data_IF_026711469492
#
_entry.id   IF_026711469492
#
_cell.length_a   1.000
_cell.length_b   1.000
_cell.length_c   1.000
_cell.angle_alpha   90.00
_cell.angle_beta   90.00
_cell.angle_gamma   90.00
#
_symmetry.space_group_name_H-M   'P 1'
#
loop_
_entity.id
_entity.type
_entity.pdbx_description
1 polymer ?
#
# COMPACT_ATOMS: atom_id res chain seq x y z
N UNK A 1 -25.69 -30.83 -18.29
CA UNK A 1 -25.55 -31.24 -16.84
C UNK A 1 -23.48 -30.92 -16.87
N UNK A 2 -22.97 -31.68 -18.43
CA UNK A 2 -21.49 -31.39 -18.33
C UNK A 2 -20.99 -30.00 -18.85
N UNK A 3 -22.03 -28.85 -19.42
CA UNK A 3 -21.70 -27.55 -19.56
C UNK A 3 -21.71 -26.49 -18.49
N UNK A 4 -22.88 -27.14 -17.70
CA UNK A 4 -23.61 -26.18 -16.31
C UNK A 4 -22.37 -26.82 -15.45
N UNK A 5 -21.75 -28.07 -15.15
CA UNK A 5 -20.45 -28.20 -14.44
C UNK A 5 -19.49 -27.38 -14.69
N UNK A 6 -19.09 -27.26 -15.94
CA UNK A 6 -17.75 -26.74 -16.50
C UNK A 6 -17.88 -25.41 -16.37
N UNK A 7 -19.07 -24.43 -16.18
CA UNK A 7 -19.48 -22.99 -15.95
C UNK A 7 -19.54 -23.05 -14.75
N UNK A 8 -20.00 -24.13 -13.48
CA UNK A 8 -19.74 -24.07 -11.77
C UNK A 8 -18.00 -24.26 -11.50
N UNK A 9 -16.96 -25.24 -12.20
CA UNK A 9 -15.73 -25.02 -12.35
C UNK A 9 -15.08 -23.55 -12.48
N UNK A 10 -15.20 -23.09 -14.02
CA UNK A 10 -14.62 -22.03 -14.01
C UNK A 10 -14.94 -20.88 -12.77
N UNK A 11 -15.93 -20.69 -12.62
CA UNK A 11 -17.22 -20.22 -11.67
C UNK A 11 -15.62 -19.91 -10.29
N UNK A 12 -15.60 -21.45 -10.24
CA UNK A 12 -14.77 -21.44 -9.09
C UNK A 12 -13.36 -20.95 -9.26
N UNK A 13 -12.55 -21.44 -10.29
CA UNK A 13 -11.42 -20.68 -10.52
C UNK A 13 -11.05 -19.37 -10.69
N UNK A 14 -12.15 -18.29 -10.61
CA UNK A 14 -11.95 -17.33 -11.21
C UNK A 14 -12.19 -16.64 -9.53
N UNK A 15 -12.84 -17.03 -8.85
CA UNK A 15 -12.94 -16.87 -7.60
C UNK A 15 -11.26 -16.72 -6.67
N UNK A 16 -10.48 -17.40 -7.28
CA UNK A 16 -9.34 -18.15 -6.86
C UNK A 16 -7.98 -16.78 -7.49
N UNK A 17 -8.65 -15.94 -8.25
CA UNK A 17 -7.47 -15.01 -9.61
C UNK A 17 -6.86 -14.29 -8.24
N UNK A 18 -7.04 -14.24 -6.71
CA UNK A 18 -6.38 -12.56 -6.20
C UNK A 18 -4.94 -12.94 -5.39
N UNK A 19 -4.46 -13.44 -5.60
CA UNK A 19 -2.89 -14.08 -5.36
C UNK A 19 -1.99 -12.96 -5.05
N UNK A 20 -1.96 -11.68 -5.79
CA UNK A 20 -1.10 -10.96 -5.73
C UNK A 20 -1.42 -9.31 -4.68
N UNK A 21 -0.91 -9.01 -3.93
CA UNK A 21 -1.54 -7.89 -2.63
C UNK A 21 -0.25 -6.57 -3.42
N UNK A 22 -1.15 -5.11 -3.09
CA UNK A 22 -1.12 -4.15 -3.47
C UNK A 22 0.32 -3.89 -2.93
N UNK A 23 1.62 -3.31 -3.22
CA UNK A 23 2.72 -3.24 -2.72
C UNK A 23 2.84 -1.88 -2.28
N UNK A 24 3.88 -1.73 -1.32
CA UNK A 24 3.43 -0.45 -0.03
C UNK A 24 5.23 0.13 0.23
N UNK A 25 5.75 0.15 -0.22
CA UNK A 25 7.10 0.04 0.20
C UNK A 25 8.07 -0.87 0.87
N UNK A 26 7.93 -1.86 1.39
CA UNK A 26 8.28 -3.00 2.70
C UNK A 26 8.39 -4.26 2.07
N UNK A 27 9.22 -5.06 2.68
CA UNK A 27 10.42 -5.82 2.58
C UNK A 27 11.35 -5.19 2.13
N UNK A 28 11.34 -4.21 2.93
CA UNK A 28 12.17 -3.31 2.70
C UNK A 28 13.50 -2.74 4.27
N UNK A 29 14.14 -4.33 3.97
CA UNK A 29 14.89 -4.35 5.52
C UNK A 29 16.24 -3.72 4.94
N UNK A 30 17.42 -3.56 6.09
CA UNK A 30 18.40 -2.71 5.83
C UNK A 30 19.06 -2.21 4.86
N UNK A 31 19.09 -4.14 3.79
CA UNK A 31 19.18 -3.81 2.61
C UNK A 31 19.12 -3.15 1.47
N UNK A 32 17.86 -2.64 1.85
CA UNK A 32 17.01 -1.83 0.89
C UNK A 32 16.31 -0.99 1.09
N UNK A 33 16.44 0.03 2.16
CA UNK A 33 16.11 1.22 2.54
C UNK A 33 16.18 2.57 1.79
N UNK A 34 17.00 2.45 0.58
CA UNK A 34 17.08 2.81 -0.27
C UNK A 34 16.26 3.36 -1.49
N UNK A 35 15.22 1.97 -1.15
CA UNK A 35 13.95 1.73 -2.00
C UNK A 35 13.00 2.98 -1.69
N UNK A 36 12.13 3.88 -2.75
CA UNK A 36 11.49 4.85 -2.54
C UNK A 36 9.86 3.79 -3.06
N UNK A 37 8.93 4.34 -1.95
CA UNK A 37 7.62 3.90 -1.88
C UNK A 37 6.34 5.17 -2.37
N UNK A 38 5.94 5.72 -3.34
CA UNK A 38 4.51 6.62 -3.24
C UNK A 38 3.90 6.93 -1.48
N UNK A 39 4.65 6.61 -0.68
CA UNK A 39 4.40 6.86 0.58
C UNK A 39 4.26 8.54 0.61
N UNK A 40 3.44 8.86 1.32
CA UNK A 40 3.37 10.46 1.40
C UNK A 40 4.21 10.78 2.67
N UNK A 41 5.34 11.46 2.78
CA UNK A 41 6.39 11.99 3.92
C UNK A 41 5.78 13.14 5.04
N UNK A 42 5.17 13.19 6.22
CA UNK A 42 4.96 14.75 6.86
C UNK A 42 5.64 14.57 8.23
N UNK A 43 6.39 15.16 8.38
CA UNK A 43 7.30 15.83 9.60
C UNK A 43 6.18 16.81 10.52
N UNK A 44 5.68 15.80 11.30
CA UNK A 44 5.13 17.12 12.68
C UNK A 44 5.98 17.30 14.20
N UNK A 45 5.90 18.46 14.66
CA UNK A 45 7.04 19.05 15.66
C UNK A 45 5.62 20.09 16.58
N UNK A 46 6.30 20.43 17.75
CA UNK A 46 5.84 21.12 18.77
C UNK A 46 5.07 22.59 17.81
N UNK A 47 5.87 22.72 16.18
CA UNK A 47 5.32 24.15 15.76
C UNK A 47 4.55 24.00 14.93
N UNK A 48 4.37 22.59 14.13
CA UNK A 48 3.28 21.93 13.27
C UNK A 48 2.86 20.65 13.37
N UNK A 49 1.29 20.50 14.32
CA UNK A 49 0.84 19.14 14.87
C UNK A 49 0.10 18.53 13.98
N UNK A 50 -0.04 19.42 12.68
CA UNK A 50 -0.27 18.40 11.46
C UNK A 50 0.65 18.17 10.38
N UNK A 51 1.62 18.48 10.52
CA UNK A 51 2.77 17.96 9.26
C UNK A 51 2.79 18.90 7.96
N UNK A 52 1.97 20.11 8.12
CA UNK A 52 1.80 20.74 6.74
C UNK A 52 3.22 20.92 6.26
N UNK A 53 2.88 21.47 5.06
CA UNK A 53 3.61 21.37 4.08
C UNK A 53 4.41 23.28 4.52
N UNK A 54 5.88 23.39 4.85
CA UNK A 54 6.39 25.07 5.18
C UNK A 54 5.58 25.68 6.47
N UNK A 55 5.07 24.52 7.14
CA UNK A 55 4.97 25.23 8.41
C UNK A 55 6.08 25.03 10.35
N UNK A 56 7.32 24.78 9.52
CA UNK A 56 8.20 24.05 10.38
C UNK A 56 8.66 25.87 10.74
N UNK A 57 9.41 24.95 12.30
CA UNK A 57 9.59 26.92 13.00
C UNK A 57 9.05 28.03 13.60
N UNK A 58 7.60 27.13 13.26
CA UNK A 58 6.81 28.41 13.71
C UNK A 58 6.52 28.46 15.35
N UNK A 59 7.06 27.61 16.16
CA UNK A 59 7.14 28.04 17.49
C UNK A 59 7.16 29.17 17.76
N UNK A 60 6.56 29.94 18.46
CA UNK A 60 6.70 31.07 19.40
C UNK A 60 6.17 31.71 20.46
#
# INVERSE_FOLDING_TARGET
>A
MKATLLCLCFALIAVQLSAQQKFNGINSNMSNIYQLSDAKTRSISPENFKGEKGKGGMAT
#
